data_IF_037242754383
#
_entry.id   IF_037242754383
#
_cell.length_a   1.000
_cell.length_b   1.000
_cell.length_c   1.000
_cell.angle_alpha   90.00
_cell.angle_beta   90.00
_cell.angle_gamma   90.00
#
_symmetry.space_group_name_H-M   'P 1'
#
loop_
_entity.id
_entity.type
_entity.pdbx_description
1 polymer ?
#
# COMPACT_ATOMS: atom_id res chain seq x y z
N UNK A 1 23.36 -7.30 -1.70
CA UNK A 1 23.08 -7.26 -0.08
C UNK A 1 21.78 -7.58 -0.01
N UNK A 2 21.83 -9.01 0.59
CA UNK A 2 20.14 -9.42 0.82
C UNK A 2 19.54 -8.57 2.03
N UNK A 3 18.55 -7.71 1.75
CA UNK A 3 17.17 -6.87 3.20
C UNK A 3 16.74 -7.99 4.04
N UNK A 4 17.52 -7.70 5.26
CA UNK A 4 16.75 -8.67 6.10
C UNK A 4 15.14 -7.97 6.68
N UNK A 5 14.23 -9.27 6.73
CA UNK A 5 12.82 -8.93 7.44
C UNK A 5 12.27 -9.82 8.68
N UNK A 6 11.52 -9.28 9.36
CA UNK A 6 10.64 -10.28 10.44
C UNK A 6 9.66 -11.04 9.43
N UNK A 7 9.72 -12.34 9.01
CA UNK A 7 8.81 -13.28 8.49
C UNK A 7 7.31 -13.18 9.49
N UNK A 8 7.01 -13.44 10.31
CA UNK A 8 5.82 -13.04 11.10
C UNK A 8 5.23 -11.69 11.01
N UNK A 9 5.85 -10.75 11.16
CA UNK A 9 5.31 -9.48 10.92
C UNK A 9 4.95 -9.19 9.44
N UNK A 10 5.90 -9.53 8.70
CA UNK A 10 5.85 -9.24 7.21
C UNK A 10 4.40 -9.90 6.66
N UNK A 11 4.26 -10.87 6.90
CA UNK A 11 3.16 -12.13 6.91
C UNK A 11 1.89 -11.30 7.33
N UNK A 12 1.88 -11.00 8.55
CA UNK A 12 0.63 -10.04 9.10
C UNK A 12 0.01 -8.76 8.17
N UNK A 13 1.34 -8.30 8.04
CA UNK A 13 0.62 -6.85 6.59
C UNK A 13 0.45 -7.20 5.42
N UNK A 14 0.97 -8.52 5.26
CA UNK A 14 0.40 -8.62 3.86
C UNK A 14 -0.98 -9.49 3.86
N UNK A 15 -0.97 -9.96 4.77
CA UNK A 15 -2.46 -10.35 5.09
C UNK A 15 -3.60 -9.39 4.91
N UNK A 16 -3.27 -8.29 5.87
CA UNK A 16 -4.25 -7.18 6.14
C UNK A 16 -4.23 -6.30 4.66
N UNK A 17 -2.86 -5.93 3.82
CA UNK A 17 -3.03 -5.48 2.55
C UNK A 17 -4.09 -6.45 1.65
N UNK A 18 -3.91 -7.69 2.06
CA UNK A 18 -4.63 -8.00 0.68
C UNK A 18 -5.99 -8.44 0.93
N UNK A 19 -6.02 -8.73 2.23
CA UNK A 19 -7.61 -8.60 2.79
C UNK A 19 -8.79 -7.22 2.32
N UNK A 20 -7.53 -6.21 2.56
CA UNK A 20 -8.34 -4.96 2.13
C UNK A 20 -8.18 -4.66 0.60
N UNK A 21 -7.09 -4.90 -0.11
CA UNK A 21 -7.93 -5.18 -1.29
C UNK A 21 -8.64 -5.74 -2.32
N UNK A 22 -8.97 -7.00 -1.62
CA UNK A 22 -9.82 -7.63 -1.64
C UNK A 22 -11.11 -7.32 -1.67
N UNK A 23 -11.48 -6.42 -0.83
CA UNK A 23 -12.45 -5.43 -0.19
C UNK A 23 -12.99 -4.57 -1.39
N UNK A 24 -11.66 -3.75 -2.04
CA UNK A 24 -11.88 -2.98 -2.92
C UNK A 24 -11.72 -3.48 -4.35
N UNK A 25 -11.34 -4.70 -4.29
CA UNK A 25 -11.81 -5.23 -6.04
C UNK A 25 -13.54 -5.84 -5.87
N UNK A 26 -13.91 -6.20 -5.03
CA UNK A 26 -15.01 -6.98 -4.71
C UNK A 26 -16.36 -5.18 -4.65
N UNK A 27 -15.70 -4.20 -4.19
CA UNK A 27 -16.36 -2.46 -4.33
C UNK A 27 -16.39 -2.24 -5.59
N UNK A 28 -14.99 -2.07 -6.42
CA UNK A 28 -15.27 -1.79 -8.06
C UNK A 28 -16.34 -2.68 -8.63
N UNK A 29 -16.02 -3.42 -8.28
CA UNK A 29 -17.24 -4.22 -9.36
C UNK A 29 -18.74 -4.31 -9.01
N UNK A 30 -19.63 -3.48 -8.28
CA UNK A 30 -20.18 -2.33 -8.12
C UNK A 30 -20.56 -1.85 -9.80
N UNK A 31 -21.71 -1.39 -9.68
CA UNK A 31 -22.46 -0.64 -10.79
C UNK A 31 -21.74 1.10 -9.89
N UNK A 32 -21.45 1.77 -10.47
CA UNK A 32 -21.26 3.41 -9.93
C UNK A 32 -22.57 3.96 -9.50
N UNK A 33 -23.62 3.83 -10.00
CA UNK A 33 -24.80 4.29 -9.44
C UNK A 33 -25.07 3.64 -7.63
N UNK A 34 -24.73 2.62 -8.03
CA UNK A 34 -24.76 1.84 -6.26
C UNK A 34 -23.80 1.98 -5.31
N UNK A 35 -23.09 2.44 -6.02
CA UNK A 35 -21.49 2.80 -5.11
C UNK A 35 -21.68 4.19 -4.58
N UNK A 36 -22.12 4.95 -5.59
CA UNK A 36 -22.10 6.80 -4.92
C UNK A 36 -23.54 6.56 -4.56
N UNK A 37 -24.87 5.75 -4.26
CA UNK A 37 -25.60 5.91 -3.77
C UNK A 37 -25.46 5.73 -2.08
N UNK A 38 -24.87 4.84 -1.61
CA UNK A 38 -25.03 4.15 -0.51
C UNK A 38 -23.39 4.74 0.02
N UNK A 39 -23.75 5.40 1.17
CA UNK A 39 -22.32 5.58 2.33
C UNK A 39 -21.55 4.36 2.87
N UNK A 40 -22.65 3.38 3.12
CA UNK A 40 -21.28 2.55 3.58
C UNK A 40 -20.37 1.77 2.58
N UNK A 41 -21.31 1.95 1.38
CA UNK A 41 -20.15 1.38 0.33
C UNK A 41 -18.90 2.17 0.08
N UNK A 42 -18.90 3.65 -0.03
CA UNK A 42 -18.11 4.95 0.41
C UNK A 42 -17.43 4.81 1.18
N UNK A 43 -18.07 4.85 2.63
CA UNK A 43 -17.33 4.33 4.02
C UNK A 43 -16.26 2.85 4.03
N UNK A 44 -16.51 2.15 3.34
CA UNK A 44 -15.86 1.21 3.48
C UNK A 44 -14.70 0.77 2.37
N UNK A 45 -15.18 1.61 1.21
CA UNK A 45 -13.74 1.95 0.25
C UNK A 45 -12.68 3.05 1.21
N UNK A 46 -13.38 4.06 1.51
CA UNK A 46 -12.09 4.94 2.47
C UNK A 46 -11.45 3.57 3.34
N UNK A 47 -12.06 3.44 4.29
CA UNK A 47 -11.66 2.44 5.26
C UNK A 47 -10.43 1.30 4.60
N UNK A 48 -10.94 0.58 3.29
CA UNK A 48 -9.67 -0.21 2.59
C UNK A 48 -8.65 0.38 2.42
N UNK A 49 -8.55 1.43 1.65
CA UNK A 49 -7.87 2.13 1.27
C UNK A 49 -6.94 2.71 1.98
N UNK A 50 -7.39 3.08 3.11
CA UNK A 50 -6.37 4.04 4.44
C UNK A 50 -5.95 2.07 4.77
N UNK A 51 -6.48 0.99 4.72
CA UNK A 51 -5.77 0.17 6.23
C UNK A 51 -4.47 -0.52 4.61
N UNK A 52 -4.92 -0.67 3.50
CA UNK A 52 -3.81 -1.18 2.37
C UNK A 52 -2.70 -0.80 2.13
N UNK A 53 -2.63 0.86 2.37
CA UNK A 53 -1.66 1.95 2.29
C UNK A 53 -0.82 1.73 3.41
N UNK A 54 -1.33 1.97 4.93
CA UNK A 54 -1.23 1.70 5.74
C UNK A 54 -0.18 0.74 5.74
N UNK A 55 -0.82 -0.46 5.73
CA UNK A 55 0.06 -1.75 5.68
C UNK A 55 0.97 -2.02 4.73
N UNK A 56 1.30 -1.23 3.75
CA UNK A 56 2.56 -0.49 2.75
C UNK A 56 3.44 -0.05 3.76
N UNK A 57 2.84 1.22 3.92
CA UNK A 57 4.02 1.92 5.13
C UNK A 57 4.77 1.35 5.77
N UNK A 58 3.77 0.41 6.88
CA UNK A 58 4.35 0.05 7.85
C UNK A 58 5.42 -1.33 7.64
N UNK A 59 5.30 -1.62 6.50
CA UNK A 59 5.91 -2.89 5.89
C UNK A 59 7.24 -2.40 5.53
N UNK A 60 6.89 -1.41 4.90
CA UNK A 60 8.30 -0.53 4.32
C UNK A 60 9.49 -0.34 5.31
N UNK A 61 8.50 0.45 6.69
CA UNK A 61 8.94 1.21 7.81
C UNK A 61 9.38 -0.23 8.37
N UNK A 62 9.39 -1.44 8.20
CA UNK A 62 9.54 -2.68 8.72
C UNK A 62 11.46 -3.02 8.53
N UNK A 63 11.19 -2.48 7.59
CA UNK A 63 12.02 -3.45 6.34
C UNK A 63 13.59 -2.36 6.34
N UNK A 64 13.27 -1.34 6.74
CA UNK A 64 13.79 -0.26 6.66
C UNK A 64 14.40 -0.29 8.07
N UNK A 65 13.65 -0.80 9.01
CA UNK A 65 14.21 -0.39 10.75
C UNK A 65 15.23 -1.79 10.73
N UNK A 66 15.04 -3.21 10.09
CA UNK A 66 15.75 -4.70 10.09
C UNK A 66 17.00 -4.28 9.47
N UNK A 67 17.40 -3.33 8.54
CA UNK A 67 18.67 -2.86 7.81
C UNK A 67 19.38 -1.92 7.84
N UNK A 68 19.09 -1.31 9.04
CA UNK A 68 19.49 0.19 9.65
C UNK A 68 19.56 0.86 8.28
N UNK A 69 18.65 1.23 7.57
CA UNK A 69 18.36 2.37 6.49
C UNK A 69 18.41 3.43 7.30
N UNK A 70 18.55 4.70 6.64
CA UNK A 70 17.90 6.10 7.01
C UNK A 70 16.47 5.81 7.34
N UNK A 71 16.86 7.09 8.08
CA UNK A 71 15.37 7.32 9.09
C UNK A 71 14.40 7.89 8.19
N UNK A 72 12.83 7.96 7.77
CA UNK A 72 12.22 8.18 7.08
C UNK A 72 11.65 9.20 7.87
N UNK A 73 11.89 10.63 7.27
CA UNK A 73 11.55 11.74 7.34
C UNK A 73 9.78 11.74 7.60
N UNK A 74 9.09 11.16 6.53
CA UNK A 74 7.62 11.12 6.36
C UNK A 74 7.21 9.96 5.86
N UNK A 75 6.13 9.01 5.59
CA UNK A 75 5.22 8.20 5.20
C UNK A 75 5.95 8.00 3.96
N UNK A 76 5.75 9.48 3.16
CA UNK A 76 6.38 9.19 1.82
C UNK A 76 8.00 9.00 1.34
N UNK A 77 8.42 9.14 2.45
CA UNK A 77 9.74 8.83 2.50
C UNK A 77 10.02 7.59 2.62
N UNK A 78 9.41 7.04 3.58
CA UNK A 78 9.65 5.10 3.82
C UNK A 78 9.76 4.64 1.90
N UNK A 79 9.00 5.12 0.92
CA UNK A 79 9.21 5.01 -0.14
C UNK A 79 10.21 5.05 -0.83
N UNK A 80 10.65 6.33 -0.61
CA UNK A 80 11.85 7.02 -1.28
C UNK A 80 12.89 5.47 -0.71
N UNK A 81 13.27 5.89 0.26
CA UNK A 81 14.24 4.82 1.19
C UNK A 81 14.10 3.56 0.25
N UNK A 82 13.04 2.95 0.40
CA UNK A 82 13.09 1.32 -0.29
C UNK A 82 13.53 1.66 -1.77
N UNK A 83 12.90 2.72 -2.69
CA UNK A 83 13.65 3.27 -4.12
C UNK A 83 15.19 3.23 -4.41
N UNK A 84 15.95 3.95 -3.33
CA UNK A 84 17.22 4.22 -2.94
C UNK A 84 17.70 2.73 -2.91
N UNK A 85 17.16 1.82 -1.99
CA UNK A 85 17.65 0.36 -2.05
C UNK A 85 17.27 -0.30 -3.15
N UNK A 86 17.23 -0.12 -4.08
CA UNK A 86 16.45 -0.71 -5.25
C UNK A 86 15.11 -1.73 -5.12
N UNK A 87 14.60 -1.74 -4.55
CA UNK A 87 13.40 -2.54 -3.85
C UNK A 87 12.15 -2.16 -5.12
N UNK A 88 12.46 -1.08 -5.09
CA UNK A 88 11.03 -0.45 -5.91
C UNK A 88 11.71 0.63 -7.27
N UNK A 89 11.37 0.37 -8.43
CA UNK A 89 11.83 0.97 -9.26
C UNK A 89 11.43 2.99 -9.47
N UNK A 90 12.39 3.53 -9.63
CA UNK A 90 12.12 4.99 -9.54
C UNK A 90 11.07 5.93 -10.31
N UNK A 91 10.41 5.17 -10.76
CA UNK A 91 8.53 5.54 -11.54
C UNK A 91 7.52 4.86 -10.49
N UNK A 92 7.52 3.99 -10.13
CA UNK A 92 6.74 3.18 -9.05
C UNK A 92 7.23 3.98 -7.75
N UNK A 93 7.92 4.14 -7.42
CA UNK A 93 8.24 5.22 -6.28
C UNK A 93 7.50 6.37 -6.11
N UNK A 94 7.14 6.57 -7.40
CA UNK A 94 6.37 8.26 -7.42
C UNK A 94 5.04 7.80 -7.32
N UNK A 95 4.66 6.99 -7.64
CA UNK A 95 2.88 6.15 -7.48
C UNK A 95 2.86 5.75 -6.10
N UNK A 96 4.15 5.37 -5.27
CA UNK A 96 3.76 5.27 -3.83
C UNK A 96 3.29 6.20 -3.42
N UNK A 97 4.57 7.24 -3.68
CA UNK A 97 4.61 8.60 -2.76
C UNK A 97 3.30 9.08 -2.94
N UNK A 98 2.32 9.30 -4.16
CA UNK A 98 0.47 9.54 -4.73
C UNK A 98 0.20 8.78 -3.76
N UNK A 99 0.08 7.48 -3.35
CA UNK A 99 -1.06 6.54 -2.30
C UNK A 99 -0.67 6.85 -1.33
N UNK A 100 0.91 7.58 -0.54
CA UNK A 100 0.40 8.22 0.56
C UNK A 100 -0.27 9.34 1.02
N UNK A 101 -0.09 10.62 -0.44
CA UNK A 101 -0.78 11.39 -0.11
C UNK A 101 -2.50 11.43 0.08
N UNK A 102 -2.80 10.14 -1.13
CA UNK A 102 -4.24 9.96 -1.23
C UNK A 102 -4.48 9.46 0.29
N UNK A 103 -3.81 8.39 1.05
CA UNK A 103 -4.48 8.36 2.00
C UNK A 103 -4.74 9.26 3.01
N UNK A 104 -3.55 10.54 3.64
CA UNK A 104 -3.43 11.37 3.95
C UNK A 104 -4.95 12.40 3.88
N UNK A 105 -4.95 12.55 2.82
CA UNK A 105 -6.60 13.65 1.97
C UNK A 105 -7.53 12.38 3.16
N UNK A 106 -7.63 11.39 2.44
CA UNK A 106 -8.95 10.50 3.30
C UNK A 106 -9.02 10.68 4.95
N UNK A 107 -8.04 9.99 5.77
CA UNK A 107 -7.52 10.50 6.68
C UNK A 107 -8.07 12.00 7.60
N UNK A 108 -7.69 13.14 7.01
CA UNK A 108 -7.21 14.25 7.59
C UNK A 108 -7.75 15.57 6.88
N UNK A 109 -8.15 15.32 5.74
CA UNK A 109 -9.06 16.48 4.27
C UNK A 109 -10.60 15.56 4.47
N UNK A 110 -10.95 14.99 5.63
CA UNK A 110 -12.71 13.78 4.83
C UNK A 110 -13.35 14.70 3.89
N UNK A 111 -13.70 15.78 4.00
CA UNK A 111 -14.69 16.61 3.00
C UNK A 111 -14.44 17.12 1.85
N UNK A 112 -12.49 16.50 1.33
CA UNK A 112 -12.34 16.91 0.16
C UNK A 112 -12.16 15.92 -0.51
N UNK A 113 -12.85 14.61 -0.26
CA UNK A 113 -12.75 13.19 -1.48
C UNK A 113 -14.11 13.18 -1.74
N UNK A 114 -14.96 13.80 -2.74
CA UNK A 114 -16.26 13.50 -3.20
C UNK A 114 -16.00 11.72 -3.76
N UNK A 115 -17.30 11.26 -3.85
CA UNK A 115 -17.94 10.33 -3.93
C UNK A 115 -17.22 9.50 -5.21
N UNK A 116 -17.44 10.89 -6.72
CA UNK A 116 -16.54 10.26 -7.78
C UNK A 116 -15.36 10.04 -8.00
N UNK A 117 -14.77 10.81 -7.19
CA UNK A 117 -13.20 10.56 -7.58
C UNK A 117 -12.76 9.64 -6.89
N UNK A 118 -13.61 8.96 -5.48
CA UNK A 118 -13.42 8.04 -4.93
C UNK A 118 -13.37 6.81 -5.73
N UNK A 119 -14.62 6.85 -6.42
CA UNK A 119 -15.26 5.72 -7.55
C UNK A 119 -13.30 5.22 -8.47
N UNK A 120 -13.40 6.46 -9.17
CA UNK A 120 -12.41 6.82 -10.29
C UNK A 120 -10.88 5.65 -9.53
N UNK A 121 -11.19 6.48 -8.36
CA UNK A 121 -9.40 6.01 -7.46
C UNK A 121 -10.04 4.39 -7.74
N UNK A 122 -10.94 3.73 -6.99
CA UNK A 122 -10.85 2.94 -6.98
C UNK A 122 -11.30 1.84 -8.09
N UNK A 123 -11.48 2.37 -9.06
CA UNK A 123 -11.68 1.13 -10.49
C UNK A 123 -10.00 1.23 -10.95
N UNK A 124 -9.64 2.72 -10.82
CA UNK A 124 -8.66 2.93 -11.81
C UNK A 124 -6.81 2.43 -10.98
N UNK A 125 -6.92 2.44 -9.59
CA UNK A 125 -6.04 2.59 -8.63
C UNK A 125 -5.72 1.22 -8.40
N UNK A 126 -6.67 0.41 -8.53
CA UNK A 126 -6.21 -1.35 -7.87
C UNK A 126 -5.18 -1.66 -8.61
N UNK A 127 -4.45 -1.35 -9.71
CA UNK A 127 -3.20 -1.71 -10.48
C UNK A 127 -1.89 -1.34 -9.46
N UNK A 128 -2.16 -0.44 -8.74
CA UNK A 128 -0.74 0.16 -7.91
C UNK A 128 -0.41 -0.79 -7.09
N UNK A 129 -2.17 -0.77 -6.26
CA UNK A 129 -1.96 -2.35 -5.05
C UNK A 129 -0.81 -3.49 -5.93
N UNK A 130 -1.50 -3.78 -6.67
CA UNK A 130 -1.32 -5.15 -7.26
C UNK A 130 0.10 -5.05 -7.97
N UNK A 131 0.54 -3.80 -8.11
CA UNK A 131 1.78 -3.38 -8.11
C UNK A 131 3.07 -3.67 -7.46
N UNK A 132 2.64 -3.07 -6.07
CA UNK A 132 3.20 -3.06 -4.70
C UNK A 132 3.08 -4.43 -4.40
N UNK A 133 2.09 -5.80 -4.49
CA UNK A 133 2.08 -6.82 -3.98
C UNK A 133 3.09 -7.42 -4.61
N UNK A 134 3.35 -7.49 -6.32
CA UNK A 134 4.39 -8.10 -7.48
C UNK A 134 5.63 -7.73 -6.96
N UNK A 135 5.73 -6.30 -6.91
CA UNK A 135 7.34 -5.96 -6.34
C UNK A 135 7.82 -6.52 -4.75
N UNK A 136 7.03 -6.76 -3.70
CA UNK A 136 6.95 -7.20 -2.31
C UNK A 136 7.18 -8.45 -2.58
N UNK A 137 6.65 -9.15 -3.70
CA UNK A 137 6.44 -10.66 -3.60
C UNK A 137 7.75 -11.38 -4.40
N UNK A 138 8.34 -10.54 -5.33
CA UNK A 138 9.88 -10.52 -6.44
C UNK A 138 11.01 -10.33 -5.10
N UNK A 139 10.86 -9.26 -3.93
CA UNK A 139 11.77 -8.99 -2.88
C UNK A 139 11.70 -9.76 -2.00
N UNK A 140 10.77 -10.76 -1.87
CA UNK A 140 10.70 -11.88 -0.36
C UNK A 140 11.21 -13.04 -1.21
N UNK A 141 10.87 -13.28 -2.30
CA UNK A 141 11.42 -14.34 -2.94
C UNK A 141 12.99 -14.49 -3.36
N UNK A 142 13.50 -13.46 -4.01
CA UNK A 142 14.74 -12.94 -4.09
C UNK A 142 15.72 -12.92 -3.02
N UNK A 143 15.12 -12.62 -1.72
CA UNK A 143 16.39 -12.83 -0.24
C UNK A 143 15.76 -13.99 0.22
N UNK A 144 15.45 -15.42 -0.29
CA UNK A 144 15.63 -16.54 0.45
C UNK A 144 16.27 -17.53 0.94
N UNK A 145 17.94 -17.08 0.19
CA UNK A 145 19.14 -17.01 0.93
C UNK A 145 19.67 -16.80 2.04
N UNK A 146 19.51 -17.64 3.46
CA UNK A 146 20.03 -18.13 4.35
C UNK A 146 19.23 -19.24 5.24
N UNK A 147 18.38 -19.98 5.55
CA UNK A 147 18.51 -20.86 6.68
C UNK A 147 20.16 -21.09 7.47
N UNK A 148 19.92 -20.38 8.39
CA UNK A 148 21.08 -20.56 9.15
C UNK A 148 21.30 -22.08 9.33
N UNK A 149 22.34 -22.42 9.29
CA UNK A 149 23.09 -23.87 9.50
C UNK A 149 22.81 -23.57 10.72
#
# INVERSE_FOLDING_TARGET
>A
MALKFDALKAGKLLAAFRQAQKRLQDLARLPKEEFLTDPDKIGSAKYHFIVAIEAAIDLSNHIIARNNLRIPEDYADTFRILGEAGIFPPEFVTTLIKMTRFRNRLVHIYWDVDSDTLYNILVNGLKDLDAYLKAMGKFFTGNKEEPYC
#
